data_IF_891294425464
#
_entry.id   IF_891294425464
#
_cell.length_a   1.000
_cell.length_b   1.000
_cell.length_c   1.000
_cell.angle_alpha   90.00
_cell.angle_beta   90.00
_cell.angle_gamma   90.00
#
_symmetry.space_group_name_H-M   'P 1'
#
loop_
_entity.id
_entity.type
_entity.pdbx_description
1 polymer ?
#
# COMPACT_ATOMS: atom_id res chain seq x y z
N UNK A 1 1.43 17.86 15.80
CA UNK A 1 0.04 16.98 16.38
C UNK A 1 -0.31 15.75 15.85
N UNK A 2 -0.16 14.39 16.69
CA UNK A 2 -0.55 13.33 16.17
C UNK A 2 -2.14 13.04 15.11
N UNK A 3 -1.78 13.05 14.08
CA UNK A 3 -2.77 12.84 12.86
C UNK A 3 -2.87 11.34 12.71
N UNK A 4 -4.46 11.14 12.39
CA UNK A 4 -4.77 9.76 11.76
C UNK A 4 -5.50 10.07 10.20
N UNK A 5 -4.66 10.22 8.72
CA UNK A 5 -5.34 10.40 7.51
C UNK A 5 -5.47 9.25 7.11
N UNK A 6 -6.63 9.31 6.73
CA UNK A 6 -7.07 7.68 5.64
C UNK A 6 -7.91 8.01 4.56
N UNK A 7 -8.06 7.48 3.33
CA UNK A 7 -9.07 7.86 2.10
C UNK A 7 -9.73 6.14 2.35
N UNK A 8 -11.04 6.42 1.94
CA UNK A 8 -11.82 5.56 1.74
C UNK A 8 -11.90 4.52 0.15
N UNK A 9 -12.40 3.76 0.13
CA UNK A 9 -12.35 2.70 -1.12
C UNK A 9 -11.01 2.30 -1.31
N UNK A 10 -11.39 1.30 -3.01
CA UNK A 10 -10.47 0.26 -3.34
C UNK A 10 -8.88 1.42 -3.74
N UNK A 11 -9.39 2.99 -4.38
CA UNK A 11 -8.22 3.90 -4.64
C UNK A 11 -7.65 4.33 -3.67
N UNK A 12 -8.06 4.16 -2.49
CA UNK A 12 -7.83 4.74 -1.14
C UNK A 12 -6.72 3.71 -0.30
N UNK A 13 -6.78 2.47 -0.48
CA UNK A 13 -6.32 1.44 0.13
C UNK A 13 -4.84 2.10 0.63
N UNK A 14 -4.03 2.41 -0.41
CA UNK A 14 -2.68 2.82 -0.17
C UNK A 14 -2.29 3.45 0.80
N UNK A 15 -3.64 4.83 1.10
CA UNK A 15 -2.94 5.51 2.42
C UNK A 15 -2.88 5.01 3.76
N UNK A 16 -3.46 3.48 3.54
CA UNK A 16 -3.82 2.58 4.66
C UNK A 16 -2.83 1.84 4.95
N UNK A 17 -2.22 1.54 3.97
CA UNK A 17 -0.87 0.24 3.71
C UNK A 17 0.74 1.56 4.20
N UNK A 18 0.59 2.85 3.82
CA UNK A 18 1.62 3.44 3.64
C UNK A 18 1.65 4.56 4.99
N UNK A 19 0.49 4.02 5.85
CA UNK A 19 0.46 5.08 7.06
C UNK A 19 1.94 5.44 7.74
N UNK A 20 2.21 4.32 7.64
CA UNK A 20 4.09 4.05 8.85
C UNK A 20 4.94 4.92 8.00
N UNK A 21 5.35 4.90 6.16
CA UNK A 21 6.04 5.74 5.80
C UNK A 21 5.75 7.17 5.61
N UNK A 22 4.53 7.64 5.62
CA UNK A 22 3.94 9.45 5.75
C UNK A 22 3.24 9.94 7.02
N UNK A 23 3.79 9.08 8.52
CA UNK A 23 4.17 9.57 9.69
C UNK A 23 2.16 9.38 9.90
N UNK A 24 1.43 9.03 9.77
CA UNK A 24 0.06 7.97 9.95
C UNK A 24 0.90 7.65 11.80
N UNK A 25 -0.52 8.01 12.58
CA UNK A 25 -0.49 8.00 13.92
C UNK A 25 -0.95 5.99 13.86
N UNK A 26 -2.07 5.97 13.25
CA UNK A 26 -2.29 4.60 13.45
C UNK A 26 -2.95 4.24 11.96
N UNK A 27 -3.70 3.30 11.56
CA UNK A 27 -4.36 2.66 10.22
C UNK A 27 -5.16 1.75 10.80
N UNK A 28 -6.20 1.16 10.11
CA UNK A 28 -7.33 0.27 10.59
C UNK A 28 -7.31 -1.13 9.60
N UNK A 29 -6.94 -2.04 10.22
CA UNK A 29 -7.75 -3.46 9.58
C UNK A 29 -8.58 -3.96 9.74
N UNK A 30 -9.52 -4.81 9.49
CA UNK A 30 -10.04 -5.44 9.87
C UNK A 30 -9.54 -7.14 9.83
N UNK A 31 -10.52 -7.63 11.25
CA UNK A 31 -10.22 -8.92 11.70
C UNK A 31 -10.05 -10.04 10.13
N UNK A 32 -11.10 -10.20 8.91
CA UNK A 32 -10.78 -11.18 7.94
C UNK A 32 -12.10 -10.28 7.36
N UNK A 33 -12.12 -11.10 6.17
CA UNK A 33 -12.81 -10.23 5.01
C UNK A 33 -13.96 -10.45 4.85
N UNK A 34 -14.83 -8.92 4.71
CA UNK A 34 -16.08 -9.34 4.94
C UNK A 34 -16.40 -8.46 6.29
N UNK A 35 -15.40 -8.45 7.32
CA UNK A 35 -15.65 -7.23 8.36
C UNK A 35 -15.16 -6.47 8.80
N UNK A 36 -14.61 -5.63 7.55
CA UNK A 36 -14.71 -4.65 7.66
C UNK A 36 -15.69 -2.99 8.18
N UNK A 37 -15.09 -2.36 8.59
CA UNK A 37 -16.58 -1.07 8.92
C UNK A 37 -16.36 0.39 8.49
N UNK A 38 -15.04 0.41 6.67
CA UNK A 38 -15.47 0.86 6.05
C UNK A 38 -14.67 0.61 5.22
N UNK A 39 -14.62 1.29 3.51
CA UNK A 39 -14.53 0.53 2.36
C UNK A 39 -13.17 0.83 2.50
N UNK A 40 -12.32 0.27 1.31
CA UNK A 40 -11.12 -0.39 1.61
C UNK A 40 -10.45 -0.49 2.50
N UNK A 41 -10.59 -1.25 3.60
CA UNK A 41 -9.72 -1.60 4.44
C UNK A 41 -9.44 -3.24 3.62
N UNK A 42 -7.79 -3.22 4.35
CA UNK A 42 -6.81 -4.18 4.32
C UNK A 42 -7.46 -5.40 5.64
N UNK A 43 -7.18 -6.37 5.43
CA UNK A 43 -7.11 -7.45 6.74
C UNK A 43 -6.13 -7.14 7.78
N UNK A 44 -6.36 -7.53 8.85
CA UNK A 44 -4.94 -7.40 9.86
C UNK A 44 -3.64 -8.20 9.09
N UNK A 45 -3.94 -9.35 8.60
CA UNK A 45 -2.97 -10.47 8.08
C UNK A 45 -2.62 -9.99 6.77
N UNK A 46 -3.18 -8.99 5.82
CA UNK A 46 -2.32 -8.58 4.89
C UNK A 46 -2.15 -7.57 4.92
N UNK A 47 -1.56 -7.06 5.97
CA UNK A 47 -0.95 -5.78 6.32
C UNK A 47 0.30 -6.19 6.93
N UNK A 48 0.17 -7.30 7.80
CA UNK A 48 1.17 -8.06 8.38
C UNK A 48 2.23 -8.97 7.16
N UNK A 49 1.40 -9.49 6.81
CA UNK A 49 2.10 -10.62 6.05
C UNK A 49 2.28 -10.04 4.53
N UNK A 50 1.03 -9.29 4.18
CA UNK A 50 1.46 -9.12 2.22
C UNK A 50 2.05 -7.78 2.27
N UNK A 51 1.48 -6.74 2.74
CA UNK A 51 2.34 -5.52 3.32
C UNK A 51 3.48 -5.32 3.72
N UNK A 52 3.93 -6.29 4.86
CA UNK A 52 5.09 -6.41 5.41
C UNK A 52 4.75 -4.75 6.80
N UNK A 53 4.07 -4.62 6.91
CA UNK A 53 3.50 -3.08 7.71
C UNK A 53 4.52 -3.25 8.34
N UNK A 54 5.14 -3.90 9.28
CA UNK A 54 5.68 -3.64 10.15
C UNK A 54 7.42 -2.91 9.89
N UNK A 55 7.70 -3.44 8.38
CA UNK A 55 9.27 -3.15 8.11
C UNK A 55 9.17 -1.56 7.08
N UNK A 56 7.96 -1.25 7.15
CA UNK A 56 7.79 0.17 6.29
C UNK A 56 8.17 0.98 6.98
N UNK A 57 9.04 1.73 6.35
CA UNK A 57 9.61 3.05 7.25
C UNK A 57 9.70 4.04 6.47
N UNK A 58 10.21 5.06 6.48
CA UNK A 58 10.26 6.58 6.21
C UNK A 58 11.02 6.15 5.00
N UNK A 59 12.36 5.82 4.99
CA UNK A 59 13.05 5.98 3.53
C UNK A 59 12.55 4.43 2.70
N UNK A 60 11.60 3.93 2.98
CA UNK A 60 10.83 2.42 2.23
C UNK A 60 10.97 3.26 0.89
N UNK A 61 11.27 2.69 -0.45
CA UNK A 61 11.06 2.58 -1.13
C UNK A 61 9.74 2.22 -2.16
N UNK A 62 8.75 2.71 -2.52
CA UNK A 62 7.53 2.28 -3.27
C UNK A 62 7.53 1.65 -4.64
N UNK A 63 7.01 0.63 -4.78
CA UNK A 63 7.00 0.00 -5.93
C UNK A 63 5.40 -0.44 -6.41
N UNK A 64 4.91 -0.73 -7.43
CA UNK A 64 3.31 -0.76 -7.43
C UNK A 64 2.71 -1.20 -8.88
N UNK A 65 2.01 -2.44 -8.79
CA UNK A 65 1.54 -2.66 -10.51
C UNK A 65 -0.10 -1.59 -10.31
N UNK A 66 -0.11 -0.85 -11.80
CA UNK A 66 -1.08 0.09 -12.09
C UNK A 66 -1.57 -0.75 -12.74
N UNK A 67 -2.93 -1.09 -12.61
CA UNK A 67 -4.37 -1.71 -13.35
C UNK A 67 -5.52 -1.07 -13.24
N UNK A 68 -6.47 -1.34 -14.04
CA UNK A 68 -7.86 -1.48 -13.67
C UNK A 68 -8.68 -2.06 -14.53
N UNK A 69 -9.02 -3.73 -13.99
CA UNK A 69 -9.15 -4.14 -12.80
C UNK A 69 -7.29 -4.61 -12.45
N UNK A 70 -7.09 -4.48 -10.51
CA UNK A 70 -6.08 -4.53 -10.19
C UNK A 70 -5.76 -5.70 -9.16
N UNK A 71 -6.70 -5.36 -8.26
CA UNK A 71 -6.80 -6.31 -6.86
C UNK A 71 -6.52 -8.30 -7.28
N UNK A 72 -6.79 -8.55 -8.37
CA UNK A 72 -6.35 -9.64 -8.72
C UNK A 72 -4.93 -10.20 -8.86
N UNK A 73 -4.25 -8.95 -9.46
CA UNK A 73 -2.65 -9.39 -9.40
C UNK A 73 -2.18 -10.13 -7.92
N UNK A 74 -1.32 -11.33 -7.99
CA UNK A 74 -0.95 -11.85 -6.89
C UNK A 74 0.87 -10.78 -6.72
N UNK A 75 1.31 -9.44 -7.52
CA UNK A 75 2.35 -8.45 -7.48
C UNK A 75 2.90 -8.55 -6.09
N UNK A 76 1.78 -8.28 -4.98
CA UNK A 76 2.09 -7.47 -3.67
C UNK A 76 2.37 -8.91 -2.96
N UNK A 77 1.63 -10.09 -3.19
CA UNK A 77 2.67 -11.41 -2.41
C UNK A 77 3.61 -11.58 -3.18
N UNK A 78 4.21 -11.90 -4.25
CA UNK A 78 5.41 -12.31 -4.70
C UNK A 78 6.77 -11.23 -4.45
N UNK A 79 6.38 -10.01 -4.77
CA UNK A 79 7.33 -8.80 -4.90
C UNK A 79 7.75 -8.56 -3.40
N UNK A 80 6.42 -8.45 -2.12
CA UNK A 80 6.95 -7.96 -0.68
C UNK A 80 7.86 -8.87 -0.51
N UNK A 81 7.14 -10.10 -0.80
CA UNK A 81 8.04 -11.66 0.06
C UNK A 81 9.38 -11.72 -0.51
N UNK A 82 10.00 -11.04 -1.42
CA UNK A 82 10.58 -11.19 -2.12
C UNK A 82 11.86 -10.61 -1.34
N UNK A 83 11.49 -8.96 -1.38
CA UNK A 83 11.99 -7.98 -1.07
C UNK A 83 12.43 -7.71 0.49
N UNK A 84 11.44 -8.75 1.30
CA UNK A 84 11.96 -9.43 2.48
C UNK A 84 13.03 -10.30 2.67
N UNK A 85 12.99 -11.07 1.90
CA UNK A 85 13.97 -12.06 1.78
C UNK A 85 15.33 -11.58 1.68
N UNK A 86 15.23 -10.66 0.77
CA UNK A 86 16.64 -10.08 0.27
C UNK A 86 17.34 -8.97 1.48
N UNK A 87 16.29 -8.92 1.88
CA UNK A 87 16.84 -7.46 3.08
C UNK A 87 16.56 -5.91 2.19
N UNK A 88 15.69 -5.99 0.62
CA UNK A 88 15.43 -4.65 0.16
C UNK A 88 14.03 -3.93 0.66
N UNK A 89 14.83 -2.53 1.66
CA UNK A 89 13.87 -1.98 2.22
C UNK A 89 12.67 -1.06 1.02
N UNK A 90 11.88 -1.95 0.68
CA UNK A 90 10.90 -1.38 -0.53
C UNK A 90 9.85 -2.31 0.20
N UNK A 91 8.49 -1.63 -0.79
CA UNK A 91 7.16 -2.03 -0.59
C UNK A 91 6.70 -2.02 -2.15
N UNK A 92 5.80 -3.42 -2.35
CA UNK A 92 5.02 -3.56 -3.83
C UNK A 92 3.23 -3.22 -3.09
N UNK A 93 2.87 -2.51 -3.72
CA UNK A 93 1.50 -2.33 -3.54
C UNK A 93 0.58 -1.97 -5.00
N UNK A 94 -0.90 -2.40 -4.64
CA UNK A 94 -1.55 -1.90 -5.61
C UNK A 94 -2.06 -0.59 -6.35
N UNK A 95 -2.21 -0.23 -7.64
CA UNK A 95 -2.28 1.13 -7.89
C UNK A 95 -3.51 0.99 -8.62
N UNK A 96 -4.86 0.82 -8.06
CA UNK A 96 -6.39 1.26 -9.39
C UNK A 96 -6.15 2.79 -9.91
N UNK A 97 -5.68 2.53 -11.24
CA UNK A 97 -5.89 3.91 -11.89
C UNK A 97 -6.71 4.15 -13.10
N UNK A 98 -7.32 4.94 -12.90
CA UNK A 98 -8.12 5.68 -14.11
C UNK A 98 -7.30 6.64 -15.24
N UNK A 99 -6.89 7.20 -15.02
CA UNK A 99 -5.79 7.45 -15.68
C UNK A 99 -4.23 7.97 -15.36
N UNK A 100 -3.59 7.33 -16.42
CA UNK A 100 -2.23 6.64 -16.29
C UNK A 100 -1.37 7.88 -16.48
N UNK A 101 -1.58 9.27 -17.62
CA UNK A 101 -0.67 10.35 -17.40
C UNK A 101 -0.63 11.17 -16.38
N UNK A 102 -2.16 11.52 -15.46
CA UNK A 102 -2.37 12.16 -13.92
C UNK A 102 -1.69 11.36 -13.12
N UNK A 103 -1.52 9.77 -12.99
CA UNK A 103 -1.03 9.37 -12.06
C UNK A 103 0.48 9.04 -11.99
N UNK A 104 1.19 9.13 -13.00
CA UNK A 104 2.30 9.82 -13.46
C UNK A 104 2.88 10.95 -13.20
N UNK A 105 1.91 11.38 -13.16
CA UNK A 105 2.65 12.96 -13.13
C UNK A 105 2.63 13.28 -10.96
N UNK A 106 1.35 12.82 -10.59
CA UNK A 106 1.19 12.80 -9.45
C UNK A 106 2.18 12.21 -8.45
N UNK A 107 2.34 10.88 -8.98
CA UNK A 107 3.52 10.31 -8.17
C UNK A 107 4.69 9.88 -8.61
N UNK A 108 5.24 11.23 -9.16
CA UNK A 108 6.95 11.47 -9.86
C UNK A 108 7.76 11.46 -8.62
N UNK A 109 7.74 11.35 -7.02
CA UNK A 109 8.58 12.08 -6.21
C UNK A 109 9.68 10.47 -6.17
N UNK A 110 11.34 10.65 -5.92
CA UNK A 110 11.96 9.83 -5.77
C UNK A 110 11.37 8.74 -4.72
N UNK A 111 10.33 8.95 -4.05
CA UNK A 111 9.25 7.34 -3.21
C UNK A 111 9.07 6.56 -3.91
N UNK A 112 8.72 7.11 -5.07
CA UNK A 112 7.95 6.25 -6.07
C UNK A 112 8.94 5.90 -6.88
N UNK A 113 9.82 4.53 -7.16
CA UNK A 113 10.85 4.07 -7.49
C UNK A 113 10.39 3.45 -8.31
N UNK A 114 9.37 2.70 -8.75
CA UNK A 114 8.77 1.69 -10.00
C UNK A 114 7.39 1.10 -10.34
N UNK A 115 6.97 1.06 -11.13
CA UNK A 115 5.42 0.00 -11.29
C UNK A 115 5.67 -0.57 -12.22
#
# INVERSE_FOLDING_TARGET
VPIIGLVMGDRGVISRVLASKFGGYLTFASLEAGKESADGQPTIKDLLEVYNFRQVGRETQIYGIIGKPVYHSKGPVLYNKAFSSVGLDAVYVHYLVDDLPHFVDVYSSPDFAGF
#
